data_IF_679378140422
#
_entry.id   IF_679378140422
#
_cell.length_a   1.000
_cell.length_b   1.000
_cell.length_c   1.000
_cell.angle_alpha   90.00
_cell.angle_beta   90.00
_cell.angle_gamma   90.00
#
_symmetry.space_group_name_H-M   'P 1'
#
loop_
_entity.id
_entity.type
_entity.pdbx_description
1 polymer ?
#
# COMPACT_ATOMS: atom_id res chain seq x y z
N UNK A 1 1.71 -1.70 -4.51
CA UNK A 1 1.64 -1.11 -3.57
C UNK A 1 2.00 0.39 -4.06
N UNK A 2 1.04 1.40 -3.95
CA UNK A 2 1.10 2.84 -4.45
C UNK A 2 1.46 3.99 -3.30
N UNK A 3 2.04 4.96 -3.58
CA UNK A 3 2.28 5.70 -2.59
C UNK A 3 0.92 6.50 -3.41
N UNK A 4 0.70 7.42 -2.25
CA UNK A 4 -0.23 8.84 -2.54
C UNK A 4 0.68 9.56 -1.79
N UNK A 5 1.42 10.41 -3.21
CA UNK A 5 2.39 11.78 -3.15
C UNK A 5 1.86 13.26 -2.60
N UNK A 6 0.26 13.47 -3.11
CA UNK A 6 -0.32 14.84 -2.64
C UNK A 6 -0.90 14.37 -1.68
N UNK A 7 -1.17 13.20 -0.78
CA UNK A 7 -1.49 13.08 0.63
C UNK A 7 -0.78 13.57 1.04
N UNK A 8 0.25 13.08 1.16
CA UNK A 8 1.95 13.13 2.20
C UNK A 8 2.56 14.47 1.80
N UNK A 9 1.90 15.33 0.81
CA UNK A 9 1.96 16.51 0.61
C UNK A 9 1.05 17.67 1.53
N UNK A 10 -0.19 16.86 1.59
CA UNK A 10 -1.61 17.56 2.18
C UNK A 10 -0.76 17.23 3.85
N UNK A 11 -0.61 16.72 4.47
CA UNK A 11 -0.64 16.38 5.80
C UNK A 11 0.69 16.87 5.86
N UNK A 12 1.62 16.96 5.51
CA UNK A 12 2.92 18.19 5.53
C UNK A 12 2.75 19.20 5.77
N UNK A 13 2.07 19.61 4.95
CA UNK A 13 1.63 21.14 5.07
C UNK A 13 0.22 21.27 6.55
N UNK A 14 -0.31 20.65 6.22
CA UNK A 14 -1.34 20.70 7.64
C UNK A 14 -0.49 20.66 9.13
N UNK A 15 0.50 19.92 9.13
CA UNK A 15 1.48 19.88 10.14
C UNK A 15 2.91 21.12 9.87
N UNK A 16 2.15 22.43 9.06
CA UNK A 16 3.37 23.76 8.85
C UNK A 16 5.02 23.00 8.40
N UNK A 17 4.99 22.40 8.02
CA UNK A 17 6.62 21.86 7.82
C UNK A 17 6.98 22.29 6.40
N UNK A 18 8.26 22.53 6.24
CA UNK A 18 8.48 22.40 4.55
C UNK A 18 9.38 20.92 4.34
N UNK A 19 9.65 21.03 2.96
CA UNK A 19 10.27 19.52 2.70
C UNK A 19 11.12 19.28 3.51
N UNK A 20 12.24 20.36 3.65
CA UNK A 20 13.24 20.12 4.16
C UNK A 20 13.23 19.88 5.84
N UNK A 21 12.34 20.47 6.57
CA UNK A 21 12.18 20.45 7.89
C UNK A 21 11.27 18.63 7.92
N UNK A 22 10.81 18.18 7.09
CA UNK A 22 10.12 16.91 7.28
C UNK A 22 11.40 15.68 7.34
N UNK A 23 12.38 16.36 6.28
CA UNK A 23 13.50 15.01 5.16
C UNK A 23 14.61 15.08 6.69
N UNK A 24 14.57 16.05 7.69
CA UNK A 24 15.77 16.32 8.43
C UNK A 24 16.02 14.92 9.67
N UNK A 25 17.64 14.60 9.34
CA UNK A 25 18.12 13.36 10.10
C UNK A 25 17.22 12.01 9.32
N UNK A 26 16.62 12.17 8.13
CA UNK A 26 15.70 10.99 7.70
C UNK A 26 16.77 10.91 6.10
N UNK A 27 16.35 11.71 5.31
CA UNK A 27 16.61 11.38 4.36
C UNK A 27 16.90 12.99 3.44
N UNK A 28 17.00 13.13 2.10
CA UNK A 28 17.06 14.45 1.45
C UNK A 28 15.98 15.20 1.35
N UNK A 29 16.02 16.35 1.43
CA UNK A 29 14.77 17.24 0.93
C UNK A 29 14.00 16.61 -0.76
N UNK A 30 15.11 16.60 -1.74
CA UNK A 30 14.61 15.87 -3.34
C UNK A 30 14.31 14.60 -2.71
N UNK A 31 14.37 13.62 -1.87
CA UNK A 31 13.88 12.29 -1.70
C UNK A 31 12.33 12.63 -1.58
N UNK A 32 11.81 13.53 -0.20
CA UNK A 32 10.37 14.04 -0.36
C UNK A 32 9.14 14.57 -1.58
N UNK A 33 10.83 15.27 -2.15
CA UNK A 33 9.71 16.29 -3.49
C UNK A 33 9.61 14.82 -4.76
N UNK A 34 10.54 13.80 -4.43
CA UNK A 34 9.65 13.04 -5.54
C UNK A 34 8.90 11.97 -5.08
N UNK A 35 8.95 11.51 -3.35
CA UNK A 35 7.86 11.16 -2.37
C UNK A 35 6.66 12.15 -3.16
N UNK A 36 6.36 13.02 -3.05
CA UNK A 36 5.15 14.04 -3.12
C UNK A 36 4.84 14.25 -4.36
N UNK A 37 5.63 14.14 -5.58
CA UNK A 37 5.35 15.10 -6.77
C UNK A 37 5.02 13.30 -7.63
N UNK A 38 6.12 12.41 -7.90
CA UNK A 38 6.68 11.54 -8.31
C UNK A 38 5.42 10.13 -8.26
N UNK A 39 5.11 10.27 -6.65
CA UNK A 39 4.90 9.25 -6.25
C UNK A 39 5.79 7.87 -5.90
N UNK A 40 7.08 8.44 -6.13
CA UNK A 40 8.10 7.30 -5.44
C UNK A 40 8.10 6.83 -4.21
N UNK A 41 8.26 5.39 -3.94
CA UNK A 41 8.08 4.59 -2.71
C UNK A 41 9.84 5.02 -2.03
N UNK A 42 10.21 5.59 -1.33
CA UNK A 42 11.11 5.49 -0.54
C UNK A 42 11.58 3.97 0.19
N UNK A 43 12.75 3.20 0.80
CA UNK A 43 13.07 2.21 1.74
C UNK A 43 12.36 2.28 2.60
N UNK A 44 11.88 1.15 3.12
CA UNK A 44 10.76 1.33 4.36
C UNK A 44 11.03 1.77 5.07
N UNK A 45 12.72 2.08 5.71
CA UNK A 45 13.06 2.77 6.99
C UNK A 45 12.66 4.31 7.06
N UNK A 46 12.66 4.53 5.78
CA UNK A 46 12.63 6.05 5.22
C UNK A 46 11.39 6.46 5.38
N UNK A 47 9.98 5.36 5.16
CA UNK A 47 8.66 5.43 5.11
C UNK A 47 8.22 5.51 6.49
N UNK A 48 8.70 4.50 7.55
CA UNK A 48 8.88 4.73 8.69
C UNK A 48 9.13 5.54 9.30
N UNK A 49 9.84 6.12 9.50
CA UNK A 49 10.10 7.26 10.29
C UNK A 49 9.58 8.68 9.69
N UNK A 50 9.47 8.53 8.36
CA UNK A 50 8.27 9.98 7.84
C UNK A 50 6.79 9.61 8.35
N UNK A 51 6.20 8.78 8.34
CA UNK A 51 4.84 8.24 8.89
C UNK A 51 4.93 8.33 10.63
N UNK A 52 6.18 8.18 11.27
CA UNK A 52 6.09 8.78 12.58
C UNK A 52 6.65 9.93 13.10
N UNK A 53 7.34 10.49 12.02
CA UNK A 53 6.75 12.61 12.83
C UNK A 53 5.86 13.05 12.05
N UNK A 54 5.48 12.42 11.05
CA UNK A 54 4.35 12.87 10.90
C UNK A 54 2.52 12.70 12.07
N UNK A 55 3.34 11.36 12.59
CA UNK A 55 2.35 10.97 13.63
C UNK A 55 0.70 10.42 12.41
N UNK A 56 0.99 9.52 11.80
CA UNK A 56 0.31 8.84 11.04
C UNK A 56 0.37 7.39 11.06
N UNK A 57 -0.38 6.48 10.59
CA UNK A 57 0.05 4.75 9.98
C UNK A 57 0.05 5.29 8.43
N UNK A 58 1.38 3.99 8.18
CA UNK A 58 1.56 3.93 6.42
C UNK A 58 0.34 4.08 5.46
N UNK A 59 -0.69 3.31 5.94
CA UNK A 59 -1.79 3.17 5.49
C UNK A 59 -2.59 4.31 5.02
N UNK A 60 -2.28 5.48 5.62
CA UNK A 60 -2.79 6.86 5.20
C UNK A 60 -2.57 7.13 3.74
N UNK A 61 -0.89 7.14 3.55
CA UNK A 61 -0.21 7.21 2.37
C UNK A 61 0.06 6.62 1.18
N UNK A 62 0.04 5.09 1.82
CA UNK A 62 0.08 4.16 1.08
C UNK A 62 -0.61 3.18 0.52
N UNK A 63 -1.44 3.09 -0.63
CA UNK A 63 -2.78 2.22 -0.75
C UNK A 63 -1.64 0.74 -1.36
N UNK A 64 -2.11 0.20 -0.31
CA UNK A 64 -1.61 -1.95 -1.29
C UNK A 64 -2.97 -1.77 -2.38
N UNK A 65 -2.46 -1.71 -3.44
CA UNK A 65 -3.70 -2.46 -4.28
C UNK A 65 -3.62 -3.48 -3.82
N UNK A 66 -4.70 -3.59 -2.77
CA UNK A 66 -5.68 -4.70 -2.71
C UNK A 66 -6.21 -4.85 -4.10
N UNK A 67 -5.36 -5.90 -5.10
CA UNK A 67 -6.21 -5.99 -6.00
C UNK A 67 -7.74 -6.42 -5.76
N UNK A 68 -8.69 -6.55 -6.13
CA UNK A 68 -9.94 -6.97 -5.44
C UNK A 68 -10.06 -8.75 -5.78
N UNK A 69 -8.89 -9.31 -6.46
CA UNK A 69 -8.43 -10.69 -5.98
C UNK A 69 -7.84 -11.04 -4.50
N UNK A 70 -7.27 -9.95 -3.66
CA UNK A 70 -7.21 -10.51 -2.12
C UNK A 70 -8.43 -10.63 -1.51
N UNK A 71 -9.19 -9.75 -1.56
CA UNK A 71 -10.63 -9.86 -0.70
C UNK A 71 -11.05 -11.05 -1.07
N UNK A 72 -11.24 -11.17 -2.43
CA UNK A 72 -11.68 -12.85 -3.18
C UNK A 72 -11.08 -14.34 -2.51
N UNK A 73 -9.70 -13.85 -2.75
CA UNK A 73 -8.81 -14.89 -1.99
C UNK A 73 -9.46 -15.06 -0.63
N UNK A 74 -9.20 -13.97 0.61
CA UNK A 74 -9.90 -14.59 1.84
C UNK A 74 -11.40 -14.56 1.59
N UNK A 75 -12.32 -14.29 0.75
CA UNK A 75 -13.76 -15.10 1.04
C UNK A 75 -13.35 -16.62 0.31
N UNK A 76 -12.32 -16.90 -0.46
CA UNK A 76 -12.39 -18.32 -0.92
C UNK A 76 -11.31 -19.36 0.59
N UNK A 77 -10.87 -18.78 0.65
CA UNK A 77 -10.52 -19.26 2.36
C UNK A 77 -11.46 -19.20 3.44
N UNK A 78 -12.30 -18.41 3.57
CA UNK A 78 -13.37 -18.34 4.61
C UNK A 78 -14.45 -20.08 4.35
N UNK A 79 -14.43 -19.33 3.06
CA UNK A 79 -15.57 -21.04 2.37
C UNK A 79 -14.37 -22.20 2.66
N UNK A 80 -13.39 -22.25 2.66
CA UNK A 80 -13.03 -23.32 2.72
C UNK A 80 -12.88 -23.87 4.32
N UNK A 81 -12.53 -22.79 4.55
CA UNK A 81 -12.27 -23.00 5.96
C UNK A 81 -14.11 -23.62 7.14
N UNK A 82 -15.00 -22.87 5.97
CA UNK A 82 -16.49 -23.30 6.39
C UNK A 82 -16.95 -24.62 6.09
N UNK A 83 -16.55 -25.16 5.19
CA UNK A 83 -16.57 -26.51 4.23
C UNK A 83 -17.65 -26.18 3.13
N UNK A 84 -17.65 -24.74 2.71
CA UNK A 84 -18.72 -24.37 1.85
C UNK A 84 -17.41 -24.63 0.18
N UNK A 85 -17.46 -25.83 -0.15
CA UNK A 85 -16.48 -26.42 -1.30
C UNK A 85 -16.90 -25.28 -2.34
N UNK A 86 -18.24 -25.36 -2.93
CA UNK A 86 -19.07 -25.34 -3.67
C UNK A 86 -18.73 -24.00 -4.20
N UNK A 87 -18.91 -23.02 -2.73
CA UNK A 87 -18.89 -21.60 -3.17
C UNK A 87 -17.10 -21.34 -3.64
N UNK A 88 -16.20 -21.79 -2.61
CA UNK A 88 -14.79 -21.56 -2.83
C UNK A 88 -14.17 -21.84 -4.34
N UNK A 89 -14.63 -23.01 -5.08
CA UNK A 89 -14.91 -23.13 -6.59
C UNK A 89 -15.12 -22.49 -7.57
N UNK A 90 -16.46 -22.05 -7.28
CA UNK A 90 -17.12 -20.76 -8.08
C UNK A 90 -16.13 -19.62 -7.94
N UNK A 91 -15.72 -19.06 -6.64
CA UNK A 91 -14.87 -17.99 -6.26
C UNK A 91 -13.57 -17.79 -7.37
N UNK A 92 -13.18 -19.31 -6.92
CA UNK A 92 -11.62 -19.66 -7.91
C UNK A 92 -11.83 -19.81 -9.18
N UNK A 93 -12.65 -20.11 -9.95
CA UNK A 93 -12.59 -20.04 -11.56
C UNK A 93 -13.28 -18.68 -11.95
N UNK A 94 -13.68 -17.90 -11.04
CA UNK A 94 -13.75 -16.40 -11.31
C UNK A 94 -12.52 -15.06 -11.09
N UNK A 95 -11.31 -15.70 -10.58
CA UNK A 95 -10.08 -15.10 -10.59
C UNK A 95 -9.29 -15.61 -11.99
N UNK A 96 -9.41 -14.42 -12.64
CA UNK A 96 -8.17 -14.53 -13.89
C UNK A 96 -6.94 -14.71 -13.74
N UNK A 97 -5.72 -15.51 -13.88
CA UNK A 97 -4.88 -15.43 -13.41
C UNK A 97 -3.59 -14.31 -14.30
N UNK A 98 -4.40 -13.60 -15.12
CA UNK A 98 -3.94 -12.47 -15.93
C UNK A 98 -4.34 -11.23 -15.17
N UNK A 99 -4.82 -11.31 -14.09
CA UNK A 99 -5.27 -10.22 -13.51
C UNK A 99 -4.52 -9.96 -12.06
N UNK A 100 -3.48 -11.29 -11.74
CA UNK A 100 -2.27 -11.36 -10.39
C UNK A 100 -1.19 -10.76 -10.85
N UNK A 101 -1.47 -9.59 -10.91
CA UNK A 101 -0.25 -8.88 -10.95
C UNK A 101 1.10 -8.39 -10.46
N UNK A 102 0.66 -9.04 -8.88
CA UNK A 102 2.08 -9.67 -7.95
C UNK A 102 2.48 -11.26 -7.82
N UNK A 103 3.74 -11.02 -8.24
CA UNK A 103 4.22 -12.19 -7.49
C UNK A 103 3.69 -13.09 -6.19
N UNK A 104 3.09 -12.12 -5.23
CA UNK A 104 2.88 -12.68 -4.45
C UNK A 104 1.39 -13.22 -4.55
N UNK A 105 0.29 -12.69 -5.33
CA UNK A 105 -0.79 -13.14 -5.86
C UNK A 105 -0.98 -14.53 -6.34
N UNK A 106 0.22 -14.74 -7.22
CA UNK A 106 0.81 -15.88 -7.96
C UNK A 106 0.97 -17.12 -6.87
N UNK A 107 1.37 -16.76 -5.75
CA UNK A 107 1.89 -17.99 -4.68
C UNK A 107 0.96 -18.58 -3.93
N UNK A 108 -0.61 -17.57 -3.86
CA UNK A 108 -1.16 -17.73 -3.09
C UNK A 108 -2.40 -18.78 -4.08
N UNK A 109 -2.67 -18.73 -5.33
CA UNK A 109 -3.48 -19.24 -6.22
C UNK A 109 -2.81 -20.59 -6.25
#
# INVERSE_FOLDING_TARGET
>A
MRLRGDVLKQIRRKRGLSQTALAEGICTQATISLMEKQNRLPKMDILTAICERLNISSDRIVENEVSGINETFNQIVDNLISRNFEDASALLKKVHVKNLESDFDKQRY
#
